data_IF_271824806285
#
_entry.id   IF_271824806285
#
_cell.length_a   1.000
_cell.length_b   1.000
_cell.length_c   1.000
_cell.angle_alpha   90.00
_cell.angle_beta   90.00
_cell.angle_gamma   90.00
#
_symmetry.space_group_name_H-M   'P 1'
#
loop_
_entity.id
_entity.type
_entity.pdbx_description
1 polymer ?
#
# COMPACT_ATOMS: atom_id res chain seq x y z
N UNK A 1 -9.15 -31.76 -43.11
CA UNK A 1 -9.01 -29.82 -43.06
C UNK A 1 -8.68 -29.49 -41.98
N UNK A 2 -7.30 -28.95 -41.59
CA UNK A 2 -6.95 -28.13 -40.37
C UNK A 2 -7.14 -27.54 -39.96
N UNK A 3 -8.46 -26.92 -39.62
CA UNK A 3 -9.07 -25.67 -39.08
C UNK A 3 -8.64 -24.97 -38.12
N UNK A 4 -7.41 -24.14 -38.43
CA UNK A 4 -6.80 -23.66 -37.25
C UNK A 4 -7.90 -22.82 -35.85
N UNK A 5 -7.85 -23.24 -35.22
CA UNK A 5 -8.57 -22.78 -33.94
C UNK A 5 -8.28 -21.51 -33.64
N UNK A 6 -8.86 -20.19 -34.12
CA UNK A 6 -8.62 -19.04 -33.96
C UNK A 6 -8.86 -19.06 -32.12
N UNK A 7 -8.07 -19.27 -31.25
CA UNK A 7 -8.22 -19.00 -29.70
C UNK A 7 -8.46 -17.37 -29.33
N UNK A 8 -9.73 -17.36 -28.80
CA UNK A 8 -10.70 -16.22 -28.71
C UNK A 8 -9.52 -15.53 -27.47
N UNK A 9 -9.39 -14.14 -28.36
CA UNK A 9 -8.65 -13.31 -27.60
C UNK A 9 -9.15 -12.86 -26.16
N UNK A 10 -8.51 -12.96 -25.17
CA UNK A 10 -9.17 -12.67 -23.70
C UNK A 10 -9.87 -11.15 -23.59
N UNK A 11 -10.47 -10.50 -23.08
CA UNK A 11 -10.50 -9.04 -22.51
C UNK A 11 -10.04 -8.76 -21.55
N UNK A 12 -10.05 -7.43 -21.49
CA UNK A 12 -8.86 -6.72 -20.55
C UNK A 12 -9.14 -7.38 -18.97
N UNK A 13 -10.81 -7.25 -18.38
CA UNK A 13 -10.88 -8.14 -17.42
C UNK A 13 -10.54 -9.47 -17.35
N UNK A 14 -10.77 -9.80 -18.05
CA UNK A 14 -10.26 -11.46 -18.23
C UNK A 14 -8.90 -11.34 -17.79
N UNK A 15 -8.15 -11.20 -19.00
CA UNK A 15 -6.79 -11.52 -18.70
C UNK A 15 -6.12 -10.64 -17.46
N UNK A 16 -6.99 -9.58 -16.73
CA UNK A 16 -5.99 -9.52 -15.65
C UNK A 16 -6.82 -10.67 -13.85
N UNK A 17 -7.89 -10.82 -14.67
CA UNK A 17 -8.25 -12.09 -13.91
C UNK A 17 -7.15 -13.40 -13.79
N UNK A 18 -7.37 -13.87 -15.03
CA UNK A 18 -6.14 -14.90 -15.56
C UNK A 18 -5.02 -14.79 -14.80
N UNK A 19 -4.13 -13.49 -14.54
CA UNK A 19 -2.73 -12.85 -14.12
C UNK A 19 -3.11 -12.76 -12.60
N UNK A 20 -4.50 -12.90 -11.71
CA UNK A 20 -4.41 -13.10 -10.52
C UNK A 20 -5.55 -13.43 -9.78
N UNK A 21 -6.70 -13.69 -9.84
CA UNK A 21 -8.00 -14.75 -9.37
C UNK A 21 -7.95 -15.57 -10.01
N UNK A 22 -7.10 -16.00 -10.83
CA UNK A 22 -7.24 -17.29 -11.81
C UNK A 22 -5.99 -17.99 -11.28
N UNK A 23 -5.08 -17.63 -10.59
CA UNK A 23 -3.74 -18.29 -9.82
C UNK A 23 -3.94 -19.20 -8.82
N UNK A 24 -5.21 -18.96 -7.86
CA UNK A 24 -5.62 -19.66 -6.76
C UNK A 24 -6.41 -21.07 -7.15
N UNK A 25 -6.52 -21.67 -6.01
CA UNK A 25 -7.36 -23.33 -6.37
C UNK A 25 -8.00 -23.56 -5.31
N UNK A 26 -8.80 -24.62 -5.32
CA UNK A 26 -9.66 -24.92 -4.34
C UNK A 26 -8.41 -25.93 -3.31
N UNK A 27 -8.24 -26.08 -2.34
CA UNK A 27 -7.76 -26.93 -1.35
C UNK A 27 -7.96 -28.36 -1.18
N UNK A 28 -7.23 -29.58 -1.53
CA UNK A 28 -7.05 -31.01 -1.60
C UNK A 28 -6.59 -31.83 -0.19
N UNK A 29 -5.92 -30.98 0.49
CA UNK A 29 -5.24 -31.45 1.88
C UNK A 29 -5.54 -31.05 3.00
N UNK A 30 -6.15 -29.74 2.74
CA UNK A 30 -6.66 -29.38 4.02
C UNK A 30 -7.80 -28.26 3.56
N UNK A 31 -8.57 -28.54 4.81
CA UNK A 31 -9.86 -27.57 4.73
C UNK A 31 -9.89 -26.60 4.31
N UNK A 32 -10.75 -25.98 3.58
CA UNK A 32 -10.39 -24.16 2.98
C UNK A 32 -11.04 -23.66 4.53
N UNK A 33 -11.91 -24.00 5.13
CA UNK A 33 -12.07 -23.31 6.28
C UNK A 33 -10.80 -22.89 7.79
N UNK A 34 -10.00 -24.24 7.41
CA UNK A 34 -8.80 -24.07 8.18
C UNK A 34 -7.96 -23.09 8.02
N UNK A 35 -7.81 -22.64 5.99
CA UNK A 35 -6.75 -22.23 5.65
C UNK A 35 -7.18 -20.37 5.70
N UNK A 36 -8.54 -20.37 5.97
CA UNK A 36 -9.08 -19.21 5.51
C UNK A 36 -10.28 -19.10 6.88
N UNK A 37 -9.34 -19.03 8.72
CA UNK A 37 -10.17 -19.29 9.96
C UNK A 37 -11.17 -18.07 10.21
N UNK A 38 -10.27 -16.47 9.61
CA UNK A 38 -11.53 -15.81 9.60
C UNK A 38 -12.41 -15.35 8.82
N UNK A 39 -12.78 -15.96 7.61
CA UNK A 39 -13.60 -15.53 6.75
C UNK A 39 -15.01 -15.38 7.46
N UNK A 40 -15.80 -15.87 8.57
CA UNK A 40 -16.64 -16.15 8.89
C UNK A 40 -17.62 -15.73 10.12
N UNK A 41 -16.05 -14.95 11.29
CA UNK A 41 -16.33 -14.84 12.75
C UNK A 41 -17.08 -13.77 12.79
N UNK A 42 -16.88 -12.42 11.39
CA UNK A 42 -17.83 -11.40 11.94
C UNK A 42 -19.32 -11.35 11.51
N UNK A 43 -19.55 -12.49 11.14
CA UNK A 43 -21.06 -13.16 10.58
C UNK A 43 -21.19 -12.12 9.44
N UNK A 44 -20.58 -11.33 8.40
CA UNK A 44 -20.55 -11.47 7.05
C UNK A 44 -20.78 -12.38 6.21
N UNK A 45 -21.51 -12.76 5.59
CA UNK A 45 -21.51 -13.79 4.42
C UNK A 45 -21.20 -13.15 3.21
N UNK A 46 -20.15 -14.11 2.47
CA UNK A 46 -19.85 -13.65 1.00
C UNK A 46 -20.47 -15.08 0.41
N UNK A 47 -21.36 -14.33 -0.22
CA UNK A 47 -21.98 -15.92 -1.40
C UNK A 47 -21.46 -16.41 -2.29
N UNK A 48 -20.33 -15.22 -3.03
CA UNK A 48 -19.92 -15.67 -4.48
C UNK A 48 -19.01 -14.07 -4.52
N UNK A 49 -17.67 -14.54 -4.15
CA UNK A 49 -16.80 -13.97 -4.55
C UNK A 49 -16.21 -13.72 -5.99
N UNK A 50 -16.85 -15.03 -6.56
CA UNK A 50 -17.13 -14.60 -8.35
C UNK A 50 -17.73 -12.95 -8.94
N UNK A 51 -17.75 -12.58 -8.12
CA UNK A 51 -19.01 -11.31 -8.80
C UNK A 51 -18.24 -10.37 -8.49
N UNK A 52 -16.79 -10.36 -7.30
CA UNK A 52 -16.04 -9.33 -7.00
C UNK A 52 -15.45 -8.32 -8.45
N UNK A 53 -15.39 -7.16 -8.22
CA UNK A 53 -14.62 -6.63 -9.45
C UNK A 53 -13.88 -5.64 -9.05
N UNK A 54 -12.30 -6.05 -9.57
CA UNK A 54 -11.07 -5.69 -9.37
C UNK A 54 -11.30 -4.00 -9.68
N UNK A 55 -10.84 -3.26 -8.56
CA UNK A 55 -11.14 -1.83 -8.64
C UNK A 55 -9.81 -0.95 -9.55
N UNK A 56 -8.85 -1.70 -9.39
CA UNK A 56 -7.44 -1.39 -10.24
C UNK A 56 -7.23 -2.70 -11.02
N UNK A 57 -6.67 -2.53 -12.32
CA UNK A 57 -5.96 -3.61 -13.28
C UNK A 57 -4.64 -3.85 -13.59
N UNK A 58 -3.80 -3.52 -11.98
CA UNK A 58 -2.02 -2.86 -12.39
C UNK A 58 -1.75 -4.27 -11.99
N UNK A 59 -1.07 -5.12 -13.00
CA UNK A 59 0.26 -6.27 -12.98
C UNK A 59 1.35 -5.13 -12.18
N UNK A 60 2.25 -6.39 -12.01
CA UNK A 60 3.43 -6.01 -10.54
C UNK A 60 4.64 -5.32 -11.44
N UNK A 61 4.67 -5.70 -12.91
CA UNK A 61 5.62 -4.79 -13.76
C UNK A 61 5.07 -3.62 -14.13
N UNK A 62 3.95 -3.15 -14.48
CA UNK A 62 2.97 -1.46 -14.38
C UNK A 62 3.46 -0.95 -13.02
N UNK A 63 3.21 -1.94 -11.98
CA UNK A 63 3.13 -1.14 -10.53
C UNK A 63 4.70 -1.15 -10.47
N UNK A 64 5.86 -1.51 -10.69
CA UNK A 64 6.92 -0.98 -10.13
C UNK A 64 7.21 -0.21 -11.23
N UNK A 65 6.76 -0.72 -12.42
CA UNK A 65 7.36 0.81 -14.01
C UNK A 65 6.82 2.38 -12.98
N UNK A 66 5.99 2.28 -12.61
CA UNK A 66 4.94 3.78 -12.52
C UNK A 66 5.53 4.13 -10.92
N UNK A 67 5.47 3.11 -10.19
CA UNK A 67 5.61 3.55 -8.84
C UNK A 67 7.40 4.20 -8.63
N UNK A 68 8.09 3.19 -9.31
CA UNK A 68 9.66 3.29 -9.61
C UNK A 68 10.29 5.20 -9.88
N UNK A 69 9.23 5.24 -10.86
CA UNK A 69 9.57 6.71 -11.77
C UNK A 69 8.91 7.74 -11.01
N UNK A 70 7.62 7.41 -10.28
CA UNK A 70 7.44 8.77 -9.20
C UNK A 70 8.47 8.94 -7.90
N UNK A 71 9.52 7.38 -7.55
CA UNK A 71 9.91 7.61 -6.48
C UNK A 71 11.24 8.18 -7.10
N UNK A 72 11.94 8.06 -8.27
CA UNK A 72 13.28 8.97 -8.60
C UNK A 72 12.81 10.07 -8.55
N UNK A 73 11.94 10.79 -9.13
CA UNK A 73 11.43 12.36 -9.15
C UNK A 73 11.58 12.70 -7.55
N UNK A 74 10.33 11.79 -6.71
CA UNK A 74 10.21 12.28 -5.34
C UNK A 74 11.82 12.58 -4.75
N UNK A 75 12.10 11.68 -4.59
CA UNK A 75 13.56 12.06 -4.25
C UNK A 75 14.60 12.74 -4.47
N UNK A 76 14.79 13.03 -5.83
CA UNK A 76 15.46 14.15 -6.47
C UNK A 76 14.93 15.65 -5.73
N UNK A 77 13.71 15.47 -5.51
CA UNK A 77 13.29 16.86 -5.28
C UNK A 77 13.46 16.92 -3.13
N UNK A 78 13.84 15.90 -2.68
CA UNK A 78 13.86 16.01 -1.18
C UNK A 78 15.20 15.98 -1.07
N UNK A 79 16.52 15.39 -1.89
CA UNK A 79 17.80 16.11 -2.07
C UNK A 79 17.64 17.38 -2.46
N UNK A 80 17.32 17.75 -3.66
CA UNK A 80 17.43 19.11 -3.97
C UNK A 80 16.85 20.26 -2.73
N UNK A 81 15.63 19.84 -1.65
CA UNK A 81 15.24 20.79 -1.46
C UNK A 81 16.27 20.50 0.22
N UNK A 82 16.87 19.39 0.52
CA UNK A 82 17.88 19.83 1.45
C UNK A 82 19.08 20.18 1.02
N UNK A 83 19.71 19.91 -0.10
CA UNK A 83 20.83 21.15 -0.65
C UNK A 83 21.00 22.22 -0.59
N UNK A 84 19.30 22.85 -0.50
CA UNK A 84 18.97 24.22 -0.77
C UNK A 84 18.43 25.05 0.56
N UNK A 85 18.88 23.97 1.58
CA UNK A 85 17.94 24.54 2.75
C UNK A 85 16.97 25.13 2.64
N UNK A 86 15.84 24.37 2.04
CA UNK A 86 14.49 24.79 1.49
C UNK A 86 13.64 24.71 2.93
N UNK A 87 14.07 24.24 4.06
CA UNK A 87 13.65 24.88 5.60
C UNK A 87 13.20 26.33 5.56
N UNK A 88 14.13 27.01 4.98
CA UNK A 88 14.31 28.56 5.41
C UNK A 88 13.02 29.14 4.28
N UNK A 89 12.54 28.82 3.36
CA UNK A 89 11.34 29.11 2.75
C UNK A 89 10.11 28.69 3.00
N UNK A 90 9.49 28.38 4.15
CA UNK A 90 8.38 28.44 4.63
C UNK A 90 7.98 29.64 5.57
N UNK A 91 6.77 29.99 5.47
CA UNK A 91 6.00 31.68 5.55
C UNK A 91 7.09 32.18 6.91
N UNK A 92 6.64 31.02 7.71
CA UNK A 92 6.89 30.93 9.38
C UNK A 92 6.84 29.73 10.12
N UNK A 93 8.16 30.08 11.21
CA UNK A 93 8.15 28.75 11.93
C UNK A 93 7.00 28.06 13.01
N UNK A 94 6.03 28.75 12.97
CA UNK A 94 5.19 27.99 13.50
C UNK A 94 4.12 27.09 12.48
N UNK A 95 4.39 27.02 11.15
CA UNK A 95 3.95 25.90 10.49
C UNK A 95 4.61 24.79 10.76
N UNK A 96 6.00 24.55 10.96
CA UNK A 96 6.35 23.22 11.64
C UNK A 96 5.58 22.78 13.09
N UNK A 97 5.23 23.22 13.54
CA UNK A 97 4.06 22.90 14.50
C UNK A 97 2.85 21.59 13.89
N UNK A 98 2.40 21.89 12.52
CA UNK A 98 1.66 21.12 11.60
C UNK A 98 2.61 19.72 11.32
N UNK A 99 3.79 19.98 11.00
CA UNK A 99 4.45 18.73 10.91
C UNK A 99 5.15 17.74 12.18
N UNK A 100 5.31 18.67 12.82
CA UNK A 100 5.47 17.98 14.39
C UNK A 100 4.16 16.57 14.36
N UNK A 101 2.52 17.52 14.61
CA UNK A 101 1.24 16.28 14.80
C UNK A 101 1.57 15.57 13.61
N UNK A 102 1.96 15.93 12.08
CA UNK A 102 2.02 15.16 11.52
C UNK A 102 2.85 13.42 11.19
N UNK A 103 3.82 13.58 11.57
CA UNK A 103 5.07 13.05 11.97
C UNK A 103 4.69 12.06 13.36
N UNK A 104 4.07 12.58 14.32
CA UNK A 104 3.74 11.46 15.56
C UNK A 104 2.43 10.80 15.09
N UNK A 105 1.46 11.52 14.51
CA UNK A 105 0.06 11.07 13.99
C UNK A 105 -0.36 10.20 13.06
N UNK A 106 -0.21 11.11 12.23
CA UNK A 106 -0.53 10.62 10.56
C UNK A 106 0.77 9.73 10.47
N UNK A 107 1.68 10.24 10.23
CA UNK A 107 2.93 9.03 9.58
C UNK A 107 3.28 7.64 10.27
N UNK A 108 2.78 7.98 11.30
CA UNK A 108 2.55 6.57 12.55
C UNK A 108 2.00 5.38 11.58
N UNK A 109 0.19 5.71 11.91
CA UNK A 109 -1.01 5.30 11.69
C UNK A 109 -0.50 4.60 10.01
N UNK A 110 0.29 4.75 9.30
CA UNK A 110 0.81 4.67 7.88
C UNK A 110 1.68 3.57 7.99
N UNK A 111 2.59 3.38 9.49
CA UNK A 111 3.16 2.22 9.50
C UNK A 111 2.60 0.99 10.20
N UNK A 112 1.52 1.32 10.46
CA UNK A 112 0.57 0.07 11.14
C UNK A 112 -0.40 -0.25 10.02
N UNK A 113 -1.07 0.87 9.00
CA UNK A 113 -1.83 0.43 7.48
C UNK A 113 -1.04 -0.68 7.36
N UNK A 114 0.06 -1.10 6.98
CA UNK A 114 0.47 -2.85 6.45
C UNK A 114 -0.26 -3.21 7.49
N UNK A 115 -1.39 -3.37 8.30
CA UNK A 115 -2.38 -3.77 8.93
C UNK A 115 -3.41 -4.40 7.71
N UNK A 116 -3.78 -3.95 6.61
CA UNK A 116 -4.07 -4.56 5.51
C UNK A 116 -3.85 -5.79 5.31
N UNK A 117 -2.30 -6.15 5.36
CA UNK A 117 -1.75 -7.16 4.91
C UNK A 117 -2.25 -8.62 5.41
N UNK A 118 -2.45 -8.71 6.94
CA UNK A 118 -3.10 -10.00 7.30
C UNK A 118 -4.76 -10.22 6.49
N UNK A 119 -5.30 -8.73 5.73
CA UNK A 119 -6.54 -9.03 4.87
C UNK A 119 -6.30 -9.66 4.00
N UNK A 120 -5.13 -9.54 3.06
CA UNK A 120 -4.60 -10.02 1.95
C UNK A 120 -4.10 -11.50 1.84
N UNK A 121 -3.60 -11.93 3.04
CA UNK A 121 -4.07 -13.43 3.41
C UNK A 121 -5.01 -14.32 4.06
N UNK A 122 -6.26 -13.20 4.49
CA UNK A 122 -7.10 -14.33 5.20
C UNK A 122 -8.57 -13.93 4.45
N UNK A 123 -8.64 -13.53 3.10
CA UNK A 123 -9.64 -13.51 2.52
C UNK A 123 -9.40 -14.28 1.36
N UNK A 124 -10.40 -15.09 1.62
CA UNK A 124 -11.15 -16.66 0.76
C UNK A 124 -10.75 -15.96 -1.16
N UNK A 125 -11.46 -14.88 -0.89
CA UNK A 125 -11.89 -14.24 -2.22
C UNK A 125 -9.95 -13.96 -2.62
N UNK A 126 -10.02 -14.16 -3.69
CA UNK A 126 -8.35 -14.51 -4.33
C UNK A 126 -8.26 -13.35 -5.63
N UNK A 127 -7.63 -11.95 -4.63
CA UNK A 127 -7.00 -10.72 -5.10
C UNK A 127 -5.85 -9.92 -4.63
N UNK A 128 -5.17 -9.24 -5.14
CA UNK A 128 -4.34 -8.80 -4.80
C UNK A 128 -4.51 -7.22 -4.25
N UNK A 129 -5.77 -6.86 -4.45
CA UNK A 129 -5.75 -5.41 -4.08
C UNK A 129 -5.24 -5.18 -2.55
N UNK A 130 -5.42 -6.00 -1.11
CA UNK A 130 -4.76 -5.57 0.17
C UNK A 130 -3.42 -5.59 0.29
N UNK A 131 -3.17 -6.61 -0.71
CA UNK A 131 -1.41 -6.32 -0.69
C UNK A 131 -0.62 -5.47 -1.47
N UNK A 132 -1.65 -4.78 -2.32
CA UNK A 132 -1.32 -3.81 -3.38
C UNK A 132 -1.03 -2.65 -2.25
N UNK A 133 -2.61 -2.34 -1.15
CA UNK A 133 -2.47 -1.58 -0.72
C UNK A 133 -1.41 -1.42 0.39
N UNK A 134 -0.71 -2.45 1.29
CA UNK A 134 0.16 -3.07 2.10
C UNK A 134 0.92 -2.44 1.71
N UNK A 135 1.82 -2.40 0.16
CA UNK A 135 2.81 -2.15 -0.02
C UNK A 135 2.72 -0.63 -0.32
N UNK A 136 1.50 0.33 -1.00
CA UNK A 136 1.62 1.58 -0.96
C UNK A 136 1.65 2.09 0.54
N UNK A 137 1.15 1.69 1.41
CA UNK A 137 1.23 2.41 3.38
C UNK A 137 2.89 1.99 3.59
N UNK A 138 3.33 1.30 3.32
CA UNK A 138 4.66 1.37 3.75
C UNK A 138 5.53 2.09 2.96
N UNK A 139 5.11 2.32 1.52
CA UNK A 139 5.79 3.61 0.95
C UNK A 139 5.38 4.86 1.62
N UNK A 140 3.77 5.19 1.89
CA UNK A 140 3.84 6.52 2.54
C UNK A 140 4.73 6.85 3.92
N UNK A 141 4.32 5.97 4.67
CA UNK A 141 5.23 5.79 6.06
C UNK A 141 6.69 6.24 5.60
N UNK A 142 7.65 5.34 4.68
CA UNK A 142 8.72 6.07 4.54
C UNK A 142 9.48 7.25 3.96
N UNK A 143 8.61 7.60 2.60
CA UNK A 143 8.65 8.59 2.27
C UNK A 143 8.09 9.64 2.94
N UNK A 144 7.23 9.73 3.57
CA UNK A 144 6.68 10.73 4.91
C UNK A 144 8.09 10.99 5.63
N UNK A 145 8.25 9.92 6.28
CA UNK A 145 9.81 9.96 7.54
C UNK A 145 11.16 10.67 6.45
N UNK A 146 11.15 10.32 5.31
CA UNK A 146 12.25 10.99 4.64
C UNK A 146 11.97 13.00 4.28
N UNK A 147 10.67 12.76 4.13
CA UNK A 147 10.28 14.40 3.46
C UNK A 147 10.68 15.35 4.65
N UNK A 148 10.17 14.35 6.31
CA UNK A 148 10.00 15.30 7.13
C UNK A 148 11.88 15.38 8.09
N UNK A 149 12.05 14.20 7.57
CA UNK A 149 13.93 14.59 8.10
C UNK A 149 14.80 15.44 8.00
N UNK A 150 14.32 16.47 6.75
CA UNK A 150 14.86 17.90 6.66
C UNK A 150 14.90 18.51 7.88
N UNK A 151 13.64 18.70 8.13
CA UNK A 151 12.94 19.82 9.20
C UNK A 151 13.43 18.83 10.52
N UNK A 152 13.48 17.79 11.11
CA UNK A 152 14.37 16.93 12.12
C UNK A 152 15.35 17.79 12.54
N UNK A 153 16.56 18.16 11.48
CA UNK A 153 18.09 18.60 11.65
C UNK A 153 17.45 19.67 12.51
N UNK A 154 16.55 20.96 11.82
CA UNK A 154 16.46 22.43 12.16
C UNK A 154 15.31 22.62 13.23
N UNK A 155 14.31 21.59 13.59
CA UNK A 155 13.35 22.12 14.72
C UNK A 155 13.20 21.16 15.51
N UNK A 156 12.88 21.66 16.94
CA UNK A 156 12.92 20.41 17.80
C UNK A 156 11.23 19.99 17.82
N UNK A 157 11.09 18.56 18.42
CA UNK A 157 9.72 18.01 18.60
C UNK A 157 9.29 16.86 17.33
N UNK A 158 10.66 16.37 15.95
CA UNK A 158 10.37 15.37 16.02
C UNK A 158 11.21 14.50 15.79
N UNK A 159 12.45 14.15 16.72
CA UNK A 159 12.94 13.54 16.59
C UNK A 159 12.84 11.79 17.70
N UNK A 160 11.79 11.57 17.90
CA UNK A 160 11.20 10.58 18.60
C UNK A 160 9.45 10.47 18.24
N UNK A 161 9.35 10.64 17.23
CA UNK A 161 8.21 10.18 16.94
C UNK A 161 7.12 9.11 16.81
N UNK A 162 7.90 7.68 16.89
CA UNK A 162 7.96 6.59 17.47
C UNK A 162 7.49 6.39 18.40
N UNK A 163 8.54 6.62 19.84
CA UNK A 163 8.66 6.74 21.27
C UNK A 163 6.77 7.28 21.80
N UNK A 164 6.81 8.31 21.15
CA UNK A 164 5.65 9.29 21.48
C UNK A 164 4.45 8.97 21.16
N UNK A 165 4.33 8.32 19.93
CA UNK A 165 3.02 8.14 19.78
C UNK A 165 2.51 6.81 20.50
N UNK A 166 3.53 6.46 21.05
CA UNK A 166 2.88 5.41 21.92
C UNK A 166 3.11 5.77 23.32
N UNK A 167 3.16 6.80 23.65
CA UNK A 167 2.79 7.35 25.40
C UNK A 167 2.50 8.51 25.34
N UNK A 168 2.40 9.29 24.28
CA UNK A 168 2.35 10.79 25.19
C UNK A 168 0.04 10.71 25.13
N UNK A 169 -0.39 11.37 25.75
CA UNK A 169 -1.73 11.45 26.10
C UNK A 169 -2.32 12.10 24.78
#
# INVERSE_FOLDING_TARGET
>A
MDTRVAKKKLGLKERYAAMTRGLGWETTYQPMDKVFPYDTYEGIKIHDWDKWQDPFRLTMDAYWKYQGEKEKKLYAVIEAFAQNNGQLGISDARYVNALKLFIQGVTRWNTRAPWVRPRGAQFTGEGPWPRMQSIDELRHYQTETHAISHYNKYFNGMHSPNHWFDRVW
#
